data_IF_399141476756
#
_entry.id   IF_399141476756
#
_cell.length_a   1.000
_cell.length_b   1.000
_cell.length_c   1.000
_cell.angle_alpha   90.00
_cell.angle_beta   90.00
_cell.angle_gamma   90.00
#
_symmetry.space_group_name_H-M   'P 1'
#
loop_
_entity.id
_entity.type
_entity.pdbx_description
1 polymer ?
#
# COMPACT_ATOMS: atom_id res chain seq x y z
N UNK A 1 5.25 63.72 7.87
CA UNK A 1 4.99 62.18 7.16
C UNK A 1 5.44 61.30 7.81
N UNK A 2 4.17 60.04 7.52
CA UNK A 2 4.71 58.86 7.25
C UNK A 2 3.34 57.84 7.82
N UNK A 3 2.40 57.57 6.85
CA UNK A 3 1.20 57.37 7.16
C UNK A 3 1.09 55.47 7.55
N UNK A 4 0.25 55.41 8.79
CA UNK A 4 0.14 54.27 9.61
C UNK A 4 -0.63 53.55 8.60
N UNK A 5 -0.63 52.74 7.36
CA UNK A 5 -1.12 51.63 6.51
C UNK A 5 -1.62 50.50 7.72
N UNK A 6 -3.00 51.24 8.08
CA UNK A 6 -3.39 49.99 8.76
C UNK A 6 -3.93 48.63 7.89
N UNK A 7 -3.00 47.54 8.06
CA UNK A 7 -3.63 46.48 7.09
C UNK A 7 -5.20 46.04 7.52
N UNK A 8 -6.16 46.42 6.79
CA UNK A 8 -7.45 45.85 7.01
C UNK A 8 -7.58 44.82 6.94
N UNK A 9 -7.29 44.20 8.28
CA UNK A 9 -8.24 42.32 8.26
C UNK A 9 -9.44 42.46 7.64
N UNK A 10 -9.42 42.63 6.61
CA UNK A 10 -11.29 42.19 6.11
C UNK A 10 -11.81 40.64 7.24
N UNK A 11 -12.71 40.89 7.85
CA UNK A 11 -13.13 39.75 7.83
C UNK A 11 -14.31 38.87 7.15
N UNK A 12 -14.18 37.58 7.27
CA UNK A 12 -14.92 36.55 6.52
C UNK A 12 -16.14 37.18 6.45
N UNK A 13 -16.50 36.93 5.49
CA UNK A 13 -18.25 37.43 5.68
C UNK A 13 -19.15 36.04 5.44
N UNK A 14 -20.28 36.28 6.36
CA UNK A 14 -20.95 35.38 7.02
C UNK A 14 -20.80 34.07 5.97
N UNK A 15 -21.13 34.57 4.98
CA UNK A 15 -21.66 33.71 3.28
C UNK A 15 -20.02 32.58 3.08
N UNK A 16 -18.52 33.05 3.81
CA UNK A 16 -17.78 33.28 3.34
C UNK A 16 -17.32 31.90 4.18
N UNK A 17 -17.53 32.18 5.75
CA UNK A 17 -17.55 30.76 6.53
C UNK A 17 -18.41 30.06 6.53
N UNK A 18 -19.57 29.82 5.56
CA UNK A 18 -20.70 29.16 5.57
C UNK A 18 -20.23 27.71 4.61
N UNK A 19 -19.43 28.66 3.33
CA UNK A 19 -18.53 27.85 2.04
C UNK A 19 -17.69 27.13 2.58
N UNK A 20 -17.08 27.75 3.50
CA UNK A 20 -15.41 26.81 4.30
C UNK A 20 -15.94 25.65 5.38
N UNK A 21 -17.14 26.16 6.17
CA UNK A 21 -18.03 25.12 6.74
C UNK A 21 -18.09 23.97 5.87
N UNK A 22 -18.88 24.55 4.77
CA UNK A 22 -19.34 23.41 3.62
C UNK A 22 -18.26 22.19 3.30
N UNK A 23 -17.24 23.19 2.48
CA UNK A 23 -16.20 22.67 1.52
C UNK A 23 -15.51 21.79 3.02
N UNK A 24 -14.96 22.14 4.38
CA UNK A 24 -14.70 21.20 5.64
C UNK A 24 -15.29 20.04 5.73
N UNK A 25 -16.58 20.33 5.72
CA UNK A 25 -17.76 18.93 5.82
C UNK A 25 -17.37 18.15 4.79
N UNK A 26 -17.59 18.43 3.35
CA UNK A 26 -17.27 17.50 2.53
C UNK A 26 -15.75 16.83 1.97
N UNK A 27 -14.98 17.47 3.05
CA UNK A 27 -13.90 16.90 2.54
C UNK A 27 -13.53 15.80 4.14
N UNK A 28 -14.32 15.77 5.06
CA UNK A 28 -14.24 15.02 6.18
C UNK A 28 -15.52 14.25 6.01
N UNK A 29 -16.31 14.08 5.55
CA UNK A 29 -17.59 13.24 4.71
C UNK A 29 -16.78 11.91 3.73
N UNK A 30 -16.03 13.16 3.05
CA UNK A 30 -14.91 12.07 1.66
C UNK A 30 -13.93 11.35 2.64
N UNK A 31 -13.47 11.59 3.25
CA UNK A 31 -11.91 11.43 3.71
C UNK A 31 -12.28 10.19 5.14
N UNK A 32 -13.85 10.26 5.14
CA UNK A 32 -14.63 9.22 6.31
C UNK A 32 -15.20 7.72 5.68
N UNK A 33 -15.45 8.21 4.25
CA UNK A 33 -16.10 7.49 3.23
C UNK A 33 -15.00 6.71 2.73
N UNK A 34 -14.32 6.75 2.26
CA UNK A 34 -12.85 6.46 1.90
C UNK A 34 -12.15 5.64 2.64
N UNK A 35 -11.53 6.04 4.13
CA UNK A 35 -11.36 5.13 5.17
C UNK A 35 -12.34 3.75 4.78
N UNK A 36 -13.57 4.22 5.54
CA UNK A 36 -14.49 2.73 5.47
C UNK A 36 -14.16 1.92 4.54
N UNK A 37 -13.85 2.36 2.65
CA UNK A 37 -13.66 1.74 1.68
C UNK A 37 -12.37 1.05 1.37
N UNK A 38 -11.60 1.37 2.37
CA UNK A 38 -10.22 1.07 2.29
C UNK A 38 -10.32 -0.09 3.22
N UNK A 39 -10.88 0.04 4.51
CA UNK A 39 -10.85 -1.17 5.33
C UNK A 39 -11.58 -2.48 5.18
N UNK A 40 -12.88 -2.19 4.42
CA UNK A 40 -13.91 -3.28 3.69
C UNK A 40 -12.80 -3.95 2.78
N UNK A 41 -12.15 -3.19 2.14
CA UNK A 41 -11.51 -4.20 0.74
C UNK A 41 -10.48 -4.45 1.68
N UNK A 42 -9.34 -3.86 2.33
CA UNK A 42 -8.54 -4.92 3.33
C UNK A 42 -9.05 -6.03 3.60
N UNK A 43 -9.96 -6.19 4.41
CA UNK A 43 -10.80 -7.01 5.19
C UNK A 43 -10.99 -8.45 4.27
N UNK A 44 -11.63 -7.55 2.69
CA UNK A 44 -11.93 -8.57 1.45
C UNK A 44 -10.01 -9.63 0.77
N UNK A 45 -9.39 -8.63 1.08
CA UNK A 45 -8.31 -9.01 0.52
C UNK A 45 -7.16 -9.85 1.47
N UNK A 46 -7.67 -9.28 2.67
CA UNK A 46 -6.76 -10.88 4.01
C UNK A 46 -8.01 -12.19 3.32
N UNK A 47 -9.18 -12.22 3.84
CA UNK A 47 -10.05 -12.83 3.87
C UNK A 47 -9.69 -13.98 2.91
N UNK A 48 -9.00 -13.48 1.81
CA UNK A 48 -9.30 -14.50 0.65
C UNK A 48 -8.27 -15.59 0.56
N UNK A 49 -6.71 -14.93 0.74
CA UNK A 49 -5.83 -15.90 0.89
C UNK A 49 -5.68 -16.80 2.51
N UNK A 50 -6.51 -16.01 3.31
CA UNK A 50 -6.68 -16.99 5.21
C UNK A 50 -7.26 -18.06 4.29
N UNK A 51 -8.43 -17.69 3.72
CA UNK A 51 -9.53 -18.95 3.57
C UNK A 51 -8.54 -19.99 2.45
N UNK A 52 -8.06 -19.51 1.96
CA UNK A 52 -7.07 -20.57 0.73
C UNK A 52 -6.04 -21.31 1.79
N UNK A 53 -5.51 -20.49 2.70
CA UNK A 53 -4.99 -21.07 3.55
C UNK A 53 -5.27 -22.40 4.30
N UNK A 54 -6.29 -21.81 4.81
CA UNK A 54 -7.20 -22.87 5.93
C UNK A 54 -7.67 -24.48 4.95
N UNK A 55 -8.31 -23.93 3.94
CA UNK A 55 -8.33 -25.24 2.80
C UNK A 55 -6.75 -26.12 2.46
N UNK A 56 -6.15 -25.67 2.45
CA UNK A 56 -4.75 -26.04 1.51
C UNK A 56 -4.26 -26.54 3.34
N UNK A 57 -4.42 -26.48 4.37
CA UNK A 57 -4.23 -26.89 5.75
C UNK A 57 -5.05 -28.46 6.16
N UNK A 58 -6.51 -27.71 5.94
CA UNK A 58 -7.48 -28.94 5.71
C UNK A 58 -6.79 -30.61 4.61
N UNK A 59 -6.40 -29.64 3.78
CA UNK A 59 -6.22 -30.66 2.43
C UNK A 59 -5.23 -31.67 2.41
N UNK A 60 -4.07 -31.01 3.66
CA UNK A 60 -2.90 -31.67 3.96
C UNK A 60 -3.21 -32.77 4.67
N UNK A 61 -4.01 -32.49 5.70
CA UNK A 61 -4.50 -33.52 6.75
C UNK A 61 -4.70 -34.60 6.09
N UNK A 62 -4.86 -35.08 4.78
CA UNK A 62 -5.43 -36.31 3.72
C UNK A 62 -4.04 -36.72 4.04
N UNK A 63 -4.39 -38.09 4.18
CA UNK A 63 -2.93 -39.21 3.98
C UNK A 63 -2.63 -39.73 2.57
N UNK A 64 -3.92 -39.77 1.80
CA UNK A 64 -4.24 -40.01 0.50
C UNK A 64 -3.40 -39.31 -0.66
N UNK A 65 -2.95 -37.92 -0.05
CA UNK A 65 -2.29 -37.10 -1.31
C UNK A 65 -1.23 -37.68 -1.78
N UNK A 66 -0.60 -37.77 -3.13
CA UNK A 66 0.62 -37.67 -3.87
C UNK A 66 1.48 -36.74 -3.18
N UNK A 67 2.69 -37.18 -3.61
CA UNK A 67 3.73 -36.17 -3.11
C UNK A 67 3.42 -34.98 -3.96
N UNK A 68 3.07 -35.16 -5.07
CA UNK A 68 3.08 -33.61 -6.08
C UNK A 68 1.82 -32.99 -5.40
N UNK A 69 1.05 -33.18 -5.00
CA UNK A 69 -0.24 -32.88 -4.77
C UNK A 69 0.00 -32.04 -3.05
N UNK A 70 0.56 -32.62 -2.11
CA UNK A 70 1.28 -32.08 -0.84
C UNK A 70 2.29 -31.29 -1.26
N UNK A 71 3.21 -31.57 -2.22
CA UNK A 71 3.57 -30.16 -2.33
C UNK A 71 3.17 -28.96 -3.03
N UNK A 72 2.42 -29.02 -4.22
CA UNK A 72 1.44 -27.78 -4.57
C UNK A 72 0.76 -27.13 -3.71
N UNK A 73 0.56 -28.25 -2.64
CA UNK A 73 -0.56 -27.56 -1.46
C UNK A 73 0.62 -26.58 -0.50
N UNK A 74 1.46 -27.12 -0.03
CA UNK A 74 2.24 -26.46 0.55
C UNK A 74 3.17 -25.47 -0.02
N UNK A 75 3.16 -25.08 -1.55
CA UNK A 75 3.65 -23.75 -1.94
C UNK A 75 2.39 -23.14 -2.52
N UNK A 76 1.54 -23.32 -2.56
CA UNK A 76 0.24 -22.61 -2.23
C UNK A 76 0.04 -21.77 -0.86
N UNK A 77 0.15 -22.29 0.39
CA UNK A 77 0.81 -22.19 1.55
C UNK A 77 1.78 -20.96 1.81
N UNK A 78 2.76 -21.18 1.34
CA UNK A 78 4.16 -20.24 1.49
C UNK A 78 3.58 -18.63 0.73
N UNK A 79 2.93 -19.26 -0.46
CA UNK A 79 2.69 -17.87 -1.60
C UNK A 79 1.72 -16.95 -0.93
N UNK A 80 0.29 -17.59 -0.71
CA UNK A 80 -0.37 -17.11 0.23
C UNK A 80 -0.06 -16.28 1.80
N UNK A 81 0.87 -17.21 2.10
CA UNK A 81 1.37 -16.52 3.73
C UNK A 81 2.53 -15.07 3.00
N UNK A 82 3.22 -15.16 1.84
CA UNK A 82 3.86 -13.96 1.71
C UNK A 82 3.40 -12.81 0.99
N UNK A 83 1.71 -13.49 0.29
CA UNK A 83 0.96 -11.94 -0.30
C UNK A 83 0.52 -11.50 0.93
N UNK A 84 0.11 -11.88 2.30
CA UNK A 84 -0.70 -11.89 3.14
C UNK A 84 0.55 -10.69 4.11
N UNK A 85 1.79 -11.15 4.19
CA UNK A 85 2.60 -10.52 4.42
C UNK A 85 3.01 -9.06 3.66
N UNK A 86 2.82 -9.26 2.60
CA UNK A 86 3.09 -7.92 1.54
C UNK A 86 2.11 -6.90 2.07
N UNK A 87 0.40 -7.40 1.93
CA UNK A 87 -1.05 -6.78 2.21
C UNK A 87 0.01 -6.13 3.52
N UNK A 88 -0.10 -6.96 4.40
CA UNK A 88 -0.29 -6.13 6.07
C UNK A 88 1.31 -5.11 5.89
N UNK A 89 2.23 -5.16 5.34
CA UNK A 89 3.31 -4.14 5.10
C UNK A 89 2.67 -2.71 4.57
N UNK A 90 1.71 -3.15 3.09
CA UNK A 90 1.40 -1.95 2.49
C UNK A 90 0.34 -1.21 3.21
N UNK A 91 -0.71 -1.81 4.28
CA UNK A 91 -1.21 -1.31 5.61
C UNK A 91 -0.42 -0.41 6.35
N UNK A 92 0.69 -1.05 7.12
CA UNK A 92 1.55 -0.17 7.93
C UNK A 92 2.07 1.22 7.02
N UNK A 93 2.60 1.44 5.73
CA UNK A 93 3.30 2.09 5.02
C UNK A 93 2.33 3.03 5.06
N UNK A 94 0.62 2.67 4.26
CA UNK A 94 -0.08 4.03 4.54
C UNK A 94 -0.54 4.44 5.70
N UNK A 95 -0.70 3.26 6.76
CA UNK A 95 -0.92 4.00 7.77
C UNK A 95 0.00 5.29 8.51
N UNK A 96 1.59 5.00 8.33
CA UNK A 96 2.49 5.74 8.23
C UNK A 96 2.56 7.36 7.28
N UNK A 97 2.31 6.98 6.48
CA UNK A 97 1.63 7.81 5.54
C UNK A 97 0.66 9.15 5.78
N UNK A 98 -0.47 8.27 6.34
CA UNK A 98 -1.48 9.03 7.11
C UNK A 98 -1.29 9.94 8.29
N UNK A 99 -0.21 9.21 9.43
CA UNK A 99 0.31 9.83 10.24
C UNK A 99 1.05 10.62 10.65
N UNK A 100 1.67 11.33 8.56
CA UNK A 100 3.02 11.98 8.83
C UNK A 100 4.01 11.38 9.47
N UNK A 101 4.42 10.01 9.41
CA UNK A 101 5.05 9.29 10.61
C UNK A 101 6.16 8.66 9.19
N UNK A 102 5.48 8.89 7.67
CA UNK A 102 6.55 8.52 6.91
C UNK A 102 7.99 9.69 6.66
N UNK A 103 9.00 8.94 7.01
CA UNK A 103 10.32 10.05 7.18
C UNK A 103 11.24 9.30 5.84
N UNK A 104 11.54 10.54 5.07
CA UNK A 104 12.55 10.22 3.95
C UNK A 104 13.99 10.59 4.17
N UNK A 105 14.94 10.03 4.45
CA UNK A 105 16.06 10.05 4.60
C UNK A 105 16.88 10.41 3.11
N UNK A 106 17.47 11.98 3.02
CA UNK A 106 17.80 12.39 1.78
C UNK A 106 19.53 11.89 2.18
N UNK A 107 19.75 11.03 1.18
CA UNK A 107 21.57 10.79 1.31
C UNK A 107 21.81 10.50 0.11
N UNK A 108 23.41 10.85 -0.34
CA UNK A 108 23.93 10.47 -1.38
C UNK A 108 23.70 8.75 -1.18
N UNK A 109 23.34 8.37 -2.59
CA UNK A 109 23.58 6.99 -2.98
C UNK A 109 24.16 6.79 -4.68
N UNK A 110 24.68 5.90 -4.79
CA UNK A 110 25.47 5.23 -5.79
C UNK A 110 24.04 5.04 -6.99
N UNK A 111 23.54 5.81 -7.36
CA UNK A 111 22.53 4.98 -8.76
C UNK A 111 22.56 4.06 -9.31
N UNK A 112 23.77 3.56 -9.85
CA UNK A 112 24.58 2.16 -10.54
C UNK A 112 24.20 1.60 -9.65
N UNK A 113 24.70 1.43 -8.72
CA UNK A 113 24.50 0.03 -7.59
C UNK A 113 23.48 -0.32 -7.08
N UNK A 114 22.31 0.84 -7.16
CA UNK A 114 20.95 0.81 -6.82
C UNK A 114 20.17 -0.24 -8.24
N UNK A 115 20.57 0.33 -9.62
CA UNK A 115 20.09 0.04 -10.75
C UNK A 115 20.61 -1.35 -11.13
N UNK A 116 21.67 -1.94 -10.66
CA UNK A 116 22.51 -2.80 -10.67
C UNK A 116 22.06 -4.07 -10.14
N UNK A 117 21.58 -4.00 -8.89
CA UNK A 117 20.63 -4.36 -7.62
C UNK A 117 19.11 -4.96 -8.47
N UNK A 118 18.62 -3.81 -8.68
CA UNK A 118 17.46 -4.11 -9.50
C UNK A 118 17.29 -5.02 -10.92
N UNK A 119 18.24 -4.78 -11.26
CA UNK A 119 18.52 -5.50 -12.48
C UNK A 119 18.74 -7.25 -12.08
N UNK A 120 19.84 -7.11 -11.75
CA UNK A 120 19.99 -8.85 -10.94
C UNK A 120 18.78 -9.55 -10.29
N UNK A 121 17.59 -8.54 -9.56
CA UNK A 121 16.53 -9.16 -8.80
C UNK A 121 15.44 -9.32 -10.15
N UNK A 122 15.44 -8.76 -10.94
CA UNK A 122 14.53 -8.76 -12.17
C UNK A 122 14.91 -9.54 -13.06
N UNK A 123 16.03 -9.63 -13.47
CA UNK A 123 16.77 -10.64 -14.54
C UNK A 123 16.17 -12.24 -14.49
N UNK A 124 15.75 -12.85 -13.77
CA UNK A 124 15.40 -14.32 -13.72
C UNK A 124 13.85 -14.15 -14.29
N UNK A 125 13.11 -12.85 -13.78
CA UNK A 125 11.85 -12.93 -14.08
C UNK A 125 11.58 -12.35 -15.61
N UNK A 126 12.54 -11.51 -15.93
CA UNK A 126 12.73 -11.24 -17.00
C UNK A 126 13.25 -12.60 -18.41
N UNK A 127 13.98 -13.34 -18.40
CA UNK A 127 14.58 -14.25 -18.78
C UNK A 127 13.42 -15.71 -18.54
N UNK A 128 12.53 -15.75 -17.62
CA UNK A 128 11.30 -16.75 -17.62
C UNK A 128 10.09 -16.21 -18.70
N UNK A 129 10.11 -14.92 -18.86
CA UNK A 129 8.84 -14.15 -20.09
C UNK A 129 9.87 -13.69 -21.20
N UNK A 130 11.12 -14.55 -21.41
CA UNK A 130 11.51 -13.97 -22.94
C UNK A 130 12.20 -12.95 -23.18
N UNK A 131 11.91 -12.07 -22.38
CA UNK A 131 11.96 -10.74 -22.34
C UNK A 131 13.50 -10.10 -22.30
N UNK A 132 14.31 -9.12 -23.12
CA UNK A 132 15.54 -8.67 -22.31
C UNK A 132 15.49 -7.55 -21.34
N UNK A 133 16.21 -7.27 -20.32
CA UNK A 133 16.23 -6.59 -19.67
C UNK A 133 17.40 -6.28 -19.59
N UNK A 134 18.49 -5.02 -19.72
CA UNK A 134 19.61 -4.43 -19.83
C UNK A 134 19.92 -3.04 -19.16
N UNK A 135 21.24 -2.58 -18.86
CA UNK A 135 20.85 -0.75 -18.16
C UNK A 135 21.78 -0.24 -19.20
N UNK A 136 21.47 0.73 -19.86
CA UNK A 136 21.96 1.72 -20.88
C UNK A 136 23.06 2.43 -20.13
#
# INVERSE_FOLDING_TARGET
MSGRQESEIQEPTSSQIIEELQQAKIKAEQATEAKSQFLARMSHEIRTPLTSMLGYADLLSDFDLTIAERANAMDALRNNGRHLLRLLDDILDLSRVESGQLSVDRVLCRTNEILQEVLRLMKPRAEMKGLSLALE
#
